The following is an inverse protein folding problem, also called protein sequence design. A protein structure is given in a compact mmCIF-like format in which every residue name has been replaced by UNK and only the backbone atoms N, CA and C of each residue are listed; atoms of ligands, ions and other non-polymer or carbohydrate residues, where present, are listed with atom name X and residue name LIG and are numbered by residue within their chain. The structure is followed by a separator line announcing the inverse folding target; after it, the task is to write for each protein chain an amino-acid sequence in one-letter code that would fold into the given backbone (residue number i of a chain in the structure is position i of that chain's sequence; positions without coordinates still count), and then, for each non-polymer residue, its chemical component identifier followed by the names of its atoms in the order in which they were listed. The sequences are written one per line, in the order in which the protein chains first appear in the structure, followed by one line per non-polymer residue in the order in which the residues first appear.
data_IF_788309449873
#
_entry.id   IF_788309449873
#
_cell.length_a   1.000
_cell.length_b   1.000
_cell.length_c   1.000
_cell.angle_alpha   90.00
_cell.angle_beta   90.00
_cell.angle_gamma   90.00
#
_symmetry.space_group_name_H-M   'P 1'
#
loop_
_entity.id
_entity.type
_entity.pdbx_description
1 polymer ?
#
# COMPACT_ATOMS: atom_id res chain seq x y z
N UNK A 1 -12.28 -10.18 1.50
CA UNK A 1 -10.97 -9.60 0.75
C UNK A 1 -10.79 -8.71 2.13
N UNK A 2 -9.75 -9.05 2.35
CA UNK A 2 -8.89 -7.85 3.14
C UNK A 2 -7.76 -6.58 2.54
N UNK A 3 -8.20 -5.68 2.58
CA UNK A 3 -7.30 -4.44 2.18
C UNK A 3 -6.10 -4.08 2.67
N UNK A 4 -4.90 -4.63 2.12
CA UNK A 4 -3.38 -4.08 3.31
C UNK A 4 -2.90 -2.52 2.91
N UNK A 5 -3.54 -1.86 1.79
CA UNK A 5 -2.71 -0.70 2.38
C UNK A 5 -3.20 -0.18 0.61
N UNK A 6 -2.46 0.73 0.41
CA UNK A 6 -2.36 1.72 -0.87
C UNK A 6 -2.00 3.01 -1.06
N UNK A 7 -1.84 3.72 -2.60
CA UNK A 7 -0.66 4.48 -2.65
C UNK A 7 -1.24 5.62 -3.00
N UNK A 8 -0.98 6.85 -2.90
CA UNK A 8 -1.58 8.15 -3.81
C UNK A 8 -0.78 8.13 -4.88
N UNK A 9 -1.27 9.12 -5.97
CA UNK A 9 -0.46 9.57 -7.06
C UNK A 9 1.06 10.26 -6.96
N UNK A 10 1.22 10.46 -5.25
CA UNK A 10 2.31 11.23 -4.98
C UNK A 10 3.36 10.20 -4.67
N UNK A 11 3.03 8.92 -4.36
CA UNK A 11 3.27 7.84 -4.08
C UNK A 11 3.42 7.59 -2.36
N UNK A 12 2.28 8.48 -1.93
CA UNK A 12 2.80 8.86 -0.27
C UNK A 12 2.25 7.43 -0.07
N UNK A 13 2.69 6.63 0.57
CA UNK A 13 2.23 5.15 1.84
C UNK A 13 1.07 5.27 2.37
N UNK A 14 -0.17 4.32 2.27
CA UNK A 14 -1.63 4.70 2.85
C UNK A 14 -1.23 4.28 4.45
N UNK A 15 -0.75 4.58 5.76
CA UNK A 15 -0.97 4.07 7.15
C UNK A 15 -1.85 3.66 7.41
N UNK A 16 -2.42 2.22 7.76
CA UNK A 16 -3.32 1.59 8.57
C UNK A 16 -4.35 2.45 9.91
N UNK A 17 -3.25 2.42 10.66
CA UNK A 17 -3.24 2.93 12.12
C UNK A 17 -3.20 4.55 12.24
N UNK A 18 -3.94 5.42 11.10
CA UNK A 18 -4.34 6.89 10.42
C UNK A 18 -5.15 6.53 9.93
N UNK A 19 -6.60 7.21 10.98
CA UNK A 19 -8.01 6.92 10.48
C UNK A 19 -8.62 8.49 9.88
N UNK A 20 -7.58 8.56 8.84
CA UNK A 20 -8.12 10.29 8.42
C UNK A 20 -7.77 10.04 6.69
N UNK A 21 -9.15 10.72 5.72
CA UNK A 21 -8.59 10.60 4.19
C UNK A 21 -7.69 11.08 3.63
N UNK A 22 -6.86 12.02 4.24
CA UNK A 22 -6.06 13.06 3.82
C UNK A 22 -4.73 12.61 3.84
N UNK A 23 -3.84 13.59 3.95
CA UNK A 23 -1.96 13.60 4.15
C UNK A 23 -1.33 14.20 5.13
N UNK A 24 -1.02 13.78 6.14
CA UNK A 24 -0.49 14.76 7.79
C UNK A 24 1.50 14.14 7.44
N UNK A 25 2.17 15.53 8.01
CA UNK A 25 3.48 15.19 8.27
C UNK A 25 3.52 14.71 9.56
N UNK A 26 3.66 13.59 9.62
CA UNK A 26 4.26 12.90 10.95
C UNK A 26 5.94 12.69 11.31
N UNK A 27 5.90 12.67 12.48
CA UNK A 27 7.67 12.27 13.21
C UNK A 27 7.75 10.64 12.78
N UNK A 28 8.64 9.96 11.98
CA UNK A 28 8.92 8.63 12.16
C UNK A 28 9.93 8.00 12.75
N UNK A 29 9.98 7.23 12.83
CA UNK A 29 11.06 6.39 13.70
C UNK A 29 11.41 5.31 13.07
N UNK A 30 10.59 4.64 12.19
CA UNK A 30 10.58 3.54 11.58
C UNK A 30 9.03 3.11 10.79
N UNK A 31 9.02 2.03 9.87
CA UNK A 31 8.14 1.52 9.45
C UNK A 31 7.96 2.30 7.80
N UNK A 32 6.43 1.63 6.72
CA UNK A 32 5.72 1.85 5.48
C UNK A 32 6.40 3.39 5.16
N UNK A 33 7.13 3.57 4.37
CA UNK A 33 7.29 5.10 3.83
C UNK A 33 9.07 5.61 4.40
N UNK A 34 9.08 5.30 5.56
CA UNK A 34 10.44 5.38 6.29
C UNK A 34 11.51 4.15 6.59
N UNK A 35 12.14 3.98 6.18
CA UNK A 35 13.70 3.19 6.33
C UNK A 35 14.50 3.83 6.69
N UNK A 36 14.94 4.06 8.30
CA UNK A 36 15.93 4.93 8.63
C UNK A 36 17.43 4.25 8.30
N UNK A 37 18.58 5.16 8.33
CA UNK A 37 20.16 4.66 7.67
C UNK A 37 20.57 4.61 8.66
N UNK A 38 20.31 5.12 10.56
CA UNK A 38 21.03 5.31 11.50
C UNK A 38 20.17 4.96 12.59
N UNK A 39 20.59 3.88 13.41
CA UNK A 39 19.86 4.24 14.83
C UNK A 39 19.69 5.36 15.48
N UNK A 40 17.95 5.70 15.82
CA UNK A 40 17.55 6.74 16.15
C UNK A 40 17.25 7.73 15.35
N UNK A 41 17.54 7.75 13.66
CA UNK A 41 17.16 8.57 13.04
C UNK A 41 15.45 8.67 13.07
N UNK A 42 14.95 10.02 12.95
CA UNK A 42 13.90 10.39 13.07
C UNK A 42 13.50 11.23 11.80
N UNK A 43 12.83 11.27 11.11
CA UNK A 43 12.47 12.11 10.18
C UNK A 43 10.98 12.26 9.97
N UNK A 44 10.04 13.83 9.81
CA UNK A 44 9.22 14.43 9.48
C UNK A 44 8.70 13.84 8.06
N UNK A 45 7.68 12.77 7.51
CA UNK A 45 7.47 12.91 6.32
C UNK A 45 5.87 12.84 6.54
N UNK A 46 5.24 12.81 5.33
CA UNK A 46 3.87 12.80 4.61
C UNK A 46 3.59 11.20 4.39
N UNK A 47 2.31 11.15 5.18
CA UNK A 47 1.47 9.85 5.32
C UNK A 47 0.11 10.40 4.92
N UNK A 48 -0.15 9.21 4.01
CA UNK A 48 -1.65 9.13 3.70
C UNK A 48 -2.31 8.30 4.64
N UNK A 49 -3.73 8.62 5.34
CA UNK A 49 -4.26 7.86 6.04
C UNK A 49 -4.86 6.86 5.74
N UNK A 50 -5.44 5.40 6.27
CA UNK A 50 -6.10 4.57 5.83
C UNK A 50 -7.88 4.72 5.18
N UNK A 51 -8.20 5.89 4.97
CA UNK A 51 -9.45 6.02 4.07
C UNK A 51 -9.50 5.93 3.22
N UNK A 52 -10.10 5.18 2.37
CA UNK A 52 -9.87 5.26 0.62
C UNK A 52 -10.38 6.09 0.13
N UNK A 53 -10.12 7.36 -0.75
CA UNK A 53 -10.68 8.03 -1.27
C UNK A 53 -10.36 8.04 -3.04
N UNK A 54 -11.06 8.49 -3.81
CA UNK A 54 -11.12 8.81 -5.24
C UNK A 54 -9.24 9.26 -5.61
N UNK A 55 -8.74 9.60 -4.79
CA UNK A 55 -7.06 10.35 -5.12
C UNK A 55 -6.38 8.68 -5.04
N UNK A 56 -6.67 7.92 -4.51
CA UNK A 56 -6.17 6.45 -4.51
C UNK A 56 -5.78 5.98 -5.99
N UNK A 57 -4.49 5.25 -6.23
CA UNK A 57 -3.89 5.58 -7.96
C UNK A 57 -3.87 3.71 -7.78
N UNK A 58 -3.41 3.30 -6.48
CA UNK A 58 -3.10 1.93 -6.36
C UNK A 58 -3.66 1.42 -4.93
N UNK A 59 -4.37 0.06 -5.11
CA UNK A 59 -4.96 -0.71 -3.40
C UNK A 59 -4.52 -1.91 -3.52
N UNK A 60 -4.03 -2.16 -2.85
CA UNK A 60 -3.60 -3.40 -2.37
C UNK A 60 -4.70 -4.36 -1.28
N UNK A 61 -4.84 -4.98 -1.88
CA UNK A 61 -5.97 -6.30 -1.25
C UNK A 61 -5.59 -7.94 -1.23
N UNK A 62 -6.12 -8.55 -0.53
CA UNK A 62 -5.69 -9.69 0.04
C UNK A 62 -7.32 -10.48 -0.30
N UNK A 63 -6.91 -11.79 -0.70
CA UNK A 63 -7.92 -12.52 -0.88
C UNK A 63 -8.15 -13.55 0.17
N UNK A 64 -9.41 -13.51 0.96
CA UNK A 64 -9.49 -14.09 2.46
C UNK A 64 -9.86 -15.08 1.96
N UNK A 65 -11.34 -14.82 0.84
CA UNK A 65 -12.26 -15.81 0.87
C UNK A 65 -12.43 -16.26 -0.15
N UNK A 66 -12.67 -17.03 -1.36
CA UNK A 66 -12.96 -17.67 -2.33
C UNK A 66 -14.35 -17.77 -2.89
N UNK A 67 -14.89 -16.58 -3.73
CA UNK A 67 -16.22 -17.10 -4.22
C UNK A 67 -16.60 -18.07 -5.45
N UNK A 68 -17.70 -18.24 -5.60
CA UNK A 68 -18.38 -18.73 -6.90
C UNK A 68 -17.26 -19.02 -8.37
N UNK A 69 -16.74 -17.68 -8.48
CA UNK A 69 -16.16 -17.66 -9.65
C UNK A 69 -14.80 -17.53 -9.68
N UNK A 70 -13.82 -18.48 -10.15
CA UNK A 70 -12.46 -18.35 -9.70
C UNK A 70 -11.94 -16.40 -10.20
N UNK A 71 -10.48 -16.41 -9.74
CA UNK A 71 -9.77 -15.74 -10.03
C UNK A 71 -9.31 -15.66 -11.22
N UNK A 72 -8.98 -16.36 -12.11
CA UNK A 72 -8.81 -16.58 -13.67
C UNK A 72 -9.12 -15.99 -14.52
N UNK A 73 -10.40 -15.73 -14.07
CA UNK A 73 -11.82 -15.09 -15.21
C UNK A 73 -11.18 -13.48 -15.25
N UNK A 74 -10.93 -12.99 -14.19
CA UNK A 74 -11.04 -11.41 -14.14
C UNK A 74 -9.28 -10.79 -14.20
N UNK A 75 -8.60 -11.98 -13.97
CA UNK A 75 -7.14 -11.35 -14.23
C UNK A 75 -6.59 -12.46 -14.88
N UNK A 76 -6.21 -11.75 -16.32
CA UNK A 76 -5.34 -12.61 -17.44
C UNK A 76 -4.47 -13.11 -17.35
N UNK A 77 -3.91 -14.09 -17.09
CA UNK A 77 -3.32 -15.11 -16.94
C UNK A 77 -1.77 -14.28 -17.52
N UNK A 78 -0.65 -14.33 -15.64
CA UNK A 78 0.22 -13.65 -16.09
C UNK A 78 1.20 -14.21 -17.00
N UNK A 79 1.70 -13.58 -18.31
CA UNK A 79 2.56 -14.17 -18.98
C UNK A 79 3.88 -14.85 -18.01
N UNK A 80 4.26 -16.08 -18.02
CA UNK A 80 4.85 -16.41 -17.43
C UNK A 80 6.37 -15.94 -17.91
N UNK A 81 7.05 -14.98 -17.35
CA UNK A 81 8.16 -14.27 -17.31
C UNK A 81 9.62 -15.51 -17.44
N UNK A 82 10.28 -15.73 -18.77
CA UNK A 82 11.05 -16.45 -18.73
C UNK A 82 12.39 -16.30 -17.74
N UNK A 83 12.20 -17.18 -16.66
CA UNK A 83 13.71 -17.47 -15.98
C UNK A 83 14.50 -17.06 -17.68
N UNK A 84 15.38 -15.66 -17.55
CA UNK A 84 16.74 -16.15 -18.85
C UNK A 84 17.89 -16.03 -18.03
N UNK A 85 19.04 -16.95 -18.25
CA UNK A 85 20.12 -17.35 -17.77
C UNK A 85 21.25 -16.61 -17.26
#
# INVERSE_FOLDING_TARGET
MQITGGSDRNGTPAKRNLPMSGRRRLLLSSGAGFKPVMEGQRKRKAVRGNEITADFVQINARVTEYGDKALDEYFAKPVAEEKKA
#
